data_IF_538968236988
#
_entry.id   IF_538968236988
#
_cell.length_a   1.000
_cell.length_b   1.000
_cell.length_c   1.000
_cell.angle_alpha   90.00
_cell.angle_beta   90.00
_cell.angle_gamma   90.00
#
_symmetry.space_group_name_H-M   'P 1'
#
loop_
_entity.id
_entity.type
_entity.pdbx_description
1 polymer ?
#
# COMPACT_ATOMS: atom_id res chain seq x y z
N UNK A 1 -5.62 37.20 29.75
CA UNK A 1 -5.76 35.93 29.77
C UNK A 1 -4.24 35.33 30.54
N UNK A 2 -4.79 35.19 32.53
CA UNK A 2 -3.75 34.81 32.83
C UNK A 2 -2.97 33.42 32.74
N UNK A 3 -1.56 33.16 32.01
CA UNK A 3 -1.62 31.48 32.18
C UNK A 3 -1.61 31.04 33.51
N UNK A 4 -2.49 29.79 34.21
CA UNK A 4 -2.28 29.53 34.55
C UNK A 4 -0.82 29.07 35.72
N UNK A 5 -0.86 29.07 37.18
CA UNK A 5 0.63 28.80 37.18
C UNK A 5 0.53 26.80 37.15
N UNK A 6 1.96 26.77 36.70
CA UNK A 6 2.13 25.65 36.74
C UNK A 6 2.31 24.40 38.15
N UNK A 7 1.35 23.53 38.61
CA UNK A 7 1.05 23.13 39.46
C UNK A 7 2.65 22.31 40.34
N UNK A 8 2.63 22.78 41.31
CA UNK A 8 4.15 22.73 42.38
C UNK A 8 4.51 21.28 42.22
N UNK A 9 3.66 20.37 42.12
CA UNK A 9 4.27 18.79 41.73
C UNK A 9 4.84 18.48 40.45
N UNK A 10 4.70 19.43 39.43
CA UNK A 10 5.68 19.08 38.17
C UNK A 10 6.86 19.51 38.82
N UNK A 11 7.38 20.07 39.66
CA UNK A 11 9.13 20.60 39.74
C UNK A 11 10.13 19.39 40.22
N UNK A 12 9.06 18.82 41.03
CA UNK A 12 9.94 17.12 41.45
C UNK A 12 10.00 16.11 40.50
N UNK A 13 9.89 15.99 39.16
CA UNK A 13 9.86 15.21 38.62
C UNK A 13 10.83 14.81 38.03
N UNK A 14 11.62 13.10 38.14
CA UNK A 14 12.67 12.13 37.69
C UNK A 14 12.30 12.01 35.86
N UNK A 15 13.76 12.63 35.31
CA UNK A 15 13.60 11.93 34.21
C UNK A 15 12.86 10.86 33.67
N UNK A 16 12.89 9.88 34.72
CA UNK A 16 11.84 8.96 34.42
C UNK A 16 10.24 8.84 34.55
N UNK A 17 9.97 10.01 34.90
CA UNK A 17 8.67 10.51 35.39
C UNK A 17 8.14 10.93 34.23
N UNK A 18 8.86 11.97 33.52
CA UNK A 18 8.72 12.99 32.54
C UNK A 18 8.10 11.73 30.97
N UNK A 19 9.28 10.93 31.27
CA UNK A 19 9.30 9.90 29.78
C UNK A 19 7.73 9.16 30.14
N UNK A 20 7.42 8.70 31.54
CA UNK A 20 5.87 8.39 31.59
C UNK A 20 4.74 9.05 31.05
N UNK A 21 4.79 10.52 31.88
CA UNK A 21 3.55 11.16 31.12
C UNK A 21 3.79 11.63 30.21
N UNK A 22 4.76 11.88 29.04
CA UNK A 22 4.78 11.97 27.84
C UNK A 22 3.80 10.73 27.12
N UNK A 23 4.55 9.55 27.41
CA UNK A 23 3.78 8.40 26.64
C UNK A 23 2.07 8.28 26.95
N UNK A 24 1.45 8.78 28.28
CA UNK A 24 0.26 9.12 28.44
C UNK A 24 -0.15 9.72 27.68
N UNK A 25 0.53 11.29 27.65
CA UNK A 25 0.65 11.90 26.78
C UNK A 25 -0.24 11.79 25.39
N UNK A 26 0.60 11.28 24.69
CA UNK A 26 0.65 10.52 23.20
C UNK A 26 -0.33 9.58 23.11
N UNK A 27 -1.12 8.82 24.26
CA UNK A 27 -2.17 7.83 24.13
C UNK A 27 -3.07 8.58 23.79
N UNK A 28 -3.52 9.86 24.87
CA UNK A 28 -4.45 10.60 25.12
C UNK A 28 -4.79 11.24 23.67
N UNK A 29 -3.40 12.22 22.99
CA UNK A 29 -3.32 12.87 21.77
C UNK A 29 -3.62 12.02 20.58
N UNK A 30 -3.46 10.52 20.61
CA UNK A 30 -4.08 9.41 19.59
C UNK A 30 -5.29 9.11 19.91
N UNK A 31 -6.40 9.35 20.97
CA UNK A 31 -7.72 8.87 21.42
C UNK A 31 -8.88 9.50 20.44
N UNK A 32 -8.77 10.64 19.97
CA UNK A 32 -9.59 10.90 18.30
C UNK A 32 -9.88 10.01 17.49
N UNK A 33 -8.51 9.90 17.00
CA UNK A 33 -8.23 9.10 15.65
C UNK A 33 -8.58 7.56 16.25
N UNK A 34 -8.36 6.78 17.10
CA UNK A 34 -8.66 5.63 17.59
C UNK A 34 -9.90 5.69 17.27
N UNK A 35 -10.87 6.74 17.74
CA UNK A 35 -12.39 6.62 17.95
C UNK A 35 -12.94 6.55 16.16
N UNK A 36 -12.41 7.50 15.85
CA UNK A 36 -12.66 7.94 14.27
C UNK A 36 -11.97 6.75 13.04
N UNK A 37 -11.60 5.86 13.87
CA UNK A 37 -11.08 4.83 13.00
C UNK A 37 -11.52 3.23 13.33
N UNK A 38 -11.93 3.38 14.03
CA UNK A 38 -12.61 2.28 15.08
C UNK A 38 -13.28 1.09 13.89
N UNK A 39 -13.39 -0.02 13.62
CA UNK A 39 -14.12 -0.58 12.73
C UNK A 39 -13.84 -0.36 11.24
N UNK A 40 -13.00 0.86 11.31
CA UNK A 40 -12.87 1.01 9.38
C UNK A 40 -11.44 0.08 8.83
N UNK A 41 -11.62 0.16 7.74
CA UNK A 41 -10.85 -0.55 6.64
C UNK A 41 -9.86 0.44 6.33
N UNK A 42 -8.48 -0.13 6.53
CA UNK A 42 -7.21 0.70 5.61
C UNK A 42 -6.68 -0.25 5.10
N UNK A 43 -6.45 0.00 3.95
CA UNK A 43 -5.60 -1.44 2.87
C UNK A 43 -4.54 -0.43 2.64
N UNK A 44 -3.43 -1.27 3.19
CA UNK A 44 -1.82 -1.21 3.14
C UNK A 44 -1.28 -1.20 1.80
N UNK A 45 -0.33 -1.19 0.70
CA UNK A 45 0.39 -1.50 -0.33
C UNK A 45 1.80 -1.27 0.58
N UNK A 46 2.61 -2.45 0.47
CA UNK A 46 3.89 -2.64 1.41
C UNK A 46 4.43 -3.23 0.03
N UNK A 47 5.85 -2.64 -0.38
CA UNK A 47 6.58 -2.84 -1.18
C UNK A 47 7.91 -2.03 -1.78
N UNK A 48 9.01 -2.31 -2.52
CA UNK A 48 10.00 -1.97 -3.22
C UNK A 48 10.92 -1.90 -2.44
N UNK A 49 11.56 -0.85 -1.83
CA UNK A 49 12.65 -1.18 -1.04
C UNK A 49 12.79 -1.75 0.34
N UNK A 50 11.35 -0.75 1.03
CA UNK A 50 11.06 -1.47 2.59
C UNK A 50 11.15 -2.82 2.67
N UNK A 51 11.10 -3.65 1.62
CA UNK A 51 10.94 -5.54 1.59
C UNK A 51 12.15 -5.90 2.08
N UNK A 52 13.35 -4.92 1.75
CA UNK A 52 14.75 -5.66 1.78
C UNK A 52 15.65 -5.58 2.88
N UNK A 53 14.91 -4.59 3.69
CA UNK A 53 15.46 -4.29 5.11
C UNK A 53 14.58 -4.71 6.28
N UNK A 54 15.82 -5.58 6.92
CA UNK A 54 14.75 -6.31 7.76
C UNK A 54 13.96 -5.66 9.15
N UNK A 55 14.72 -4.44 9.56
CA UNK A 55 14.13 -3.55 10.75
C UNK A 55 12.48 -3.01 10.05
N UNK A 56 13.09 -2.07 8.88
CA UNK A 56 12.02 -1.89 8.42
C UNK A 56 10.58 -2.65 8.30
N UNK A 57 10.88 -3.86 7.64
CA UNK A 57 10.11 -5.13 7.77
C UNK A 57 9.51 -4.87 9.18
N UNK A 58 9.83 -5.19 10.45
CA UNK A 58 9.42 -5.14 11.93
C UNK A 58 8.82 -3.79 12.48
N UNK A 59 9.12 -3.19 11.72
CA UNK A 59 8.52 -1.61 12.08
C UNK A 59 7.22 -1.61 11.16
N UNK A 60 7.52 -2.19 9.90
CA UNK A 60 5.94 -2.52 9.57
C UNK A 60 4.99 -3.21 9.73
N UNK A 61 5.64 -4.65 10.58
CA UNK A 61 4.98 -5.24 10.88
C UNK A 61 3.97 -5.13 12.52
N UNK A 62 5.29 -4.34 13.38
CA UNK A 62 4.55 -3.59 14.34
C UNK A 62 3.71 -2.18 14.17
N UNK A 63 3.49 -1.49 12.66
CA UNK A 63 2.48 -0.93 13.03
C UNK A 63 1.02 -1.22 12.31
N UNK A 64 0.87 -2.46 11.78
CA UNK A 64 -0.20 -2.88 11.42
C UNK A 64 -0.79 -3.52 12.25
N UNK A 65 -0.04 -4.34 13.49
CA UNK A 65 -0.67 -4.74 14.80
C UNK A 65 -1.32 -3.85 15.57
N UNK A 66 -0.42 -3.15 15.52
CA UNK A 66 -1.04 -1.46 16.49
C UNK A 66 -2.63 -1.31 15.74
N UNK A 67 -2.42 -1.27 14.45
CA UNK A 67 -3.74 -0.42 13.65
C UNK A 67 -4.45 -1.89 14.01
N UNK A 68 -4.74 -2.73 14.26
CA UNK A 68 -5.10 -3.75 14.63
C UNK A 68 -6.05 -3.81 16.05
N UNK A 69 -5.10 -3.59 16.63
CA UNK A 69 -5.21 -3.64 18.54
C UNK A 69 -5.83 -2.71 18.86
N UNK A 70 -5.92 -1.28 17.90
CA UNK A 70 -6.56 -0.27 18.43
C UNK A 70 -7.88 -0.35 17.67
N UNK A 71 -8.54 -1.30 17.02
CA UNK A 71 -10.03 -1.96 16.22
C UNK A 71 -9.97 -1.02 14.68
N UNK A 72 -8.93 -0.98 13.94
CA UNK A 72 -8.93 -0.56 13.12
C UNK A 72 -8.50 -1.82 11.84
N UNK A 73 -9.01 -2.33 10.48
CA UNK A 73 -8.98 -3.54 10.39
C UNK A 73 -8.22 -3.19 8.97
N UNK A 74 -6.84 -3.55 8.87
CA UNK A 74 -5.50 -3.17 8.29
C UNK A 74 -5.42 -4.51 7.28
N UNK A 75 -5.72 -3.83 5.58
CA UNK A 75 -5.56 -5.33 4.40
C UNK A 75 -4.06 -5.35 3.98
N UNK A 76 -3.42 -5.60 3.72
CA UNK A 76 -1.88 -5.55 3.22
C UNK A 76 -1.90 -6.42 2.25
N UNK A 77 -1.70 -5.64 1.37
CA UNK A 77 -1.23 -5.75 -0.26
C UNK A 77 0.14 -5.93 -0.64
N UNK A 78 1.12 -6.67 -1.04
CA UNK A 78 2.66 -6.89 -1.00
C UNK A 78 3.03 -6.31 -2.19
N UNK A 79 4.30 -6.28 -2.99
CA UNK A 79 5.01 -6.05 -3.95
C UNK A 79 5.98 -7.66 -4.14
N UNK A 80 6.77 -7.15 -4.95
CA UNK A 80 7.63 -8.42 -5.35
C UNK A 80 8.85 -8.28 -6.40
N UNK A 81 8.40 -7.44 -7.13
CA UNK A 81 9.23 -7.30 -8.41
C UNK A 81 10.98 -8.13 -8.30
N UNK A 82 11.56 -7.11 -7.01
CA UNK A 82 12.99 -7.73 -7.48
C UNK A 82 12.95 -8.62 -6.83
N UNK A 83 12.20 -9.39 -6.17
CA UNK A 83 12.30 -11.01 -5.85
C UNK A 83 11.89 -11.99 -6.93
N UNK A 84 11.07 -11.34 -7.61
CA UNK A 84 10.52 -12.23 -9.08
C UNK A 84 11.67 -11.83 -9.73
N UNK A 85 12.47 -11.50 -9.96
CA UNK A 85 13.12 -10.88 -10.79
C UNK A 85 15.08 -11.91 -10.40
N UNK A 86 15.15 -11.76 -9.02
CA UNK A 86 16.03 -12.64 -8.47
C UNK A 86 15.58 -14.25 -8.48
N UNK A 87 14.51 -14.94 -8.73
CA UNK A 87 14.31 -16.27 -9.24
C UNK A 87 13.86 -16.55 -10.55
N UNK A 88 14.00 -15.39 -11.19
CA UNK A 88 13.55 -16.10 -12.54
C UNK A 88 15.16 -15.85 -13.21
N UNK A 89 16.14 -15.16 -12.84
CA UNK A 89 17.31 -15.03 -12.80
C UNK A 89 18.19 -16.64 -12.40
N UNK A 90 17.49 -17.00 -11.21
CA UNK A 90 17.91 -18.18 -10.73
C UNK A 90 17.88 -19.24 -11.88
N UNK A 91 16.90 -18.93 -12.03
CA UNK A 91 16.24 -20.30 -12.99
C UNK A 91 17.05 -20.33 -14.25
N UNK A 92 17.68 -19.09 -15.19
CA UNK A 92 17.61 -18.55 -16.44
C UNK A 92 17.08 -18.33 -17.21
N UNK A 93 15.64 -17.80 -16.69
CA UNK A 93 14.84 -16.85 -17.59
C UNK A 93 14.96 -15.41 -17.60
N UNK A 94 14.91 -14.79 -19.20
CA UNK A 94 15.09 -13.49 -18.60
C UNK A 94 13.78 -12.74 -18.58
N UNK A 95 14.23 -11.86 -18.13
CA UNK A 95 12.93 -10.82 -17.55
C UNK A 95 12.54 -9.44 -18.54
N UNK A 96 11.75 -9.03 -19.04
CA UNK A 96 11.71 -7.83 -19.55
C UNK A 96 10.34 -7.01 -19.33
N UNK A 97 10.63 -5.82 -19.74
CA UNK A 97 9.60 -4.82 -18.90
C UNK A 97 9.47 -3.94 -20.02
N UNK A 98 8.34 -3.93 -20.15
CA UNK A 98 7.54 -2.09 -21.04
C UNK A 98 6.21 -1.10 -20.00
N UNK A 99 6.67 -0.21 -20.09
CA UNK A 99 5.92 0.89 -19.47
C UNK A 99 5.66 0.70 -17.74
N UNK A 100 7.10 -0.37 -17.08
CA UNK A 100 6.85 -0.89 -16.23
C UNK A 100 6.38 -2.16 -15.66
N UNK A 101 5.68 -2.66 -16.37
CA UNK A 101 5.07 -3.55 -16.33
C UNK A 101 6.08 -5.19 -17.18
N UNK A 102 6.27 -5.49 -16.19
CA UNK A 102 7.17 -7.02 -16.87
C UNK A 102 6.19 -8.25 -17.22
N UNK A 103 6.92 -8.01 -18.38
CA UNK A 103 6.21 -9.16 -19.95
C UNK A 103 6.38 -10.26 -19.14
N UNK A 104 4.85 -10.90 -19.14
CA UNK A 104 4.98 -12.47 -18.34
C UNK A 104 4.30 -13.46 -19.08
N UNK A 105 5.06 -14.19 -19.65
CA UNK A 105 4.87 -15.33 -20.34
C UNK A 105 4.05 -16.29 -19.42
N UNK A 106 4.12 -17.52 -19.53
CA UNK A 106 3.38 -18.47 -18.65
C UNK A 106 4.45 -19.01 -17.57
N UNK A 107 5.27 -19.47 -17.65
CA UNK A 107 6.79 -18.98 -16.85
C UNK A 107 7.26 -18.45 -15.85
N UNK A 108 7.08 -17.28 -16.90
CA UNK A 108 6.84 -16.07 -15.95
C UNK A 108 5.99 -16.12 -15.05
N UNK A 109 4.80 -16.81 -14.96
CA UNK A 109 3.53 -15.99 -14.36
C UNK A 109 3.68 -16.73 -13.65
N UNK A 110 3.93 -18.46 -13.53
CA UNK A 110 4.10 -19.45 -12.56
C UNK A 110 5.14 -18.97 -11.17
N UNK A 111 6.85 -18.47 -12.23
CA UNK A 111 7.39 -18.43 -11.32
C UNK A 111 7.10 -17.09 -9.62
N UNK A 112 6.04 -15.78 -10.49
CA UNK A 112 5.32 -14.87 -9.63
C UNK A 112 4.32 -15.05 -8.71
N UNK A 113 3.61 -16.51 -9.16
CA UNK A 113 2.96 -16.78 -8.16
C UNK A 113 3.53 -17.77 -7.36
N UNK A 114 4.49 -18.34 -7.46
CA UNK A 114 4.73 -19.21 -6.08
C UNK A 114 5.76 -17.99 -5.45
N UNK A 115 6.73 -17.22 -5.93
CA UNK A 115 7.41 -15.97 -5.56
C UNK A 115 6.40 -15.19 -4.03
N UNK A 116 5.51 -14.34 -4.92
CA UNK A 116 4.50 -13.62 -4.69
C UNK A 116 3.64 -14.73 -3.53
N UNK A 117 2.94 -15.94 -3.88
CA UNK A 117 1.86 -16.48 -2.72
C UNK A 117 2.47 -17.42 -1.87
N UNK A 118 3.94 -18.06 -2.31
CA UNK A 118 4.62 -18.86 -1.33
C UNK A 118 5.43 -18.13 -0.40
N UNK A 119 6.30 -17.55 -0.41
CA UNK A 119 7.54 -16.88 -0.17
C UNK A 119 7.49 -15.40 0.35
N UNK A 120 7.15 -14.58 -0.08
CA UNK A 120 6.97 -13.09 0.38
C UNK A 120 5.50 -12.89 1.20
N UNK A 121 4.58 -13.44 0.32
CA UNK A 121 3.16 -13.71 1.46
C UNK A 121 3.82 -14.19 2.50
N UNK A 122 3.96 -15.67 2.74
CA UNK A 122 4.37 -16.23 4.28
C UNK A 122 5.69 -15.32 5.07
N UNK A 123 6.52 -14.96 4.14
CA UNK A 123 7.67 -14.24 5.09
C UNK A 123 7.02 -13.24 5.96
N UNK A 124 5.84 -12.14 4.83
CA UNK A 124 4.95 -11.23 5.46
C UNK A 124 4.37 -11.57 7.00
N UNK A 125 3.40 -12.86 6.65
CA UNK A 125 2.58 -13.34 8.31
C UNK A 125 3.55 -13.92 8.93
N UNK A 126 4.48 -14.27 8.78
CA UNK A 126 5.70 -14.48 9.88
C UNK A 126 5.85 -13.44 10.70
N UNK A 127 6.33 -12.26 10.22
CA UNK A 127 6.56 -10.66 10.60
C UNK A 127 5.81 -10.06 11.41
N UNK A 128 4.65 -10.57 11.25
CA UNK A 128 3.23 -9.85 12.02
C UNK A 128 2.85 -11.38 12.86
N UNK A 129 3.34 -12.27 13.21
CA UNK A 129 2.77 -13.02 14.02
C UNK A 129 4.19 -13.15 14.87
N UNK A 130 5.15 -12.95 14.55
CA UNK A 130 6.60 -12.37 15.50
C UNK A 130 6.19 -10.82 16.15
N UNK A 131 5.07 -10.04 16.03
CA UNK A 131 4.78 -8.84 16.54
C UNK A 131 3.82 -8.54 17.15
N UNK A 132 3.07 -10.38 17.52
CA UNK A 132 2.13 -10.68 17.83
C UNK A 132 0.56 -10.27 17.41
N UNK A 133 0.72 -10.06 16.00
CA UNK A 133 -0.52 -10.42 15.18
C UNK A 133 -1.20 -11.58 14.92
N UNK A 134 -2.02 -11.81 14.11
CA UNK A 134 -2.66 -12.69 13.90
C UNK A 134 -2.93 -12.15 12.42
N UNK A 135 -2.12 -13.25 11.34
CA UNK A 135 -2.24 -12.69 10.05
C UNK A 135 -2.66 -14.28 9.06
N UNK A 136 -3.84 -14.14 7.98
CA UNK A 136 -4.12 -14.78 7.01
C UNK A 136 -3.41 -14.36 5.51
N UNK A 137 -2.21 -15.39 5.03
CA UNK A 137 -1.73 -15.14 3.65
C UNK A 137 -2.96 -15.85 2.48
N UNK A 138 -3.22 -15.16 1.80
CA UNK A 138 -3.86 -15.51 0.47
C UNK A 138 -3.75 -14.26 -0.82
N UNK A 139 -3.99 -14.74 -1.81
CA UNK A 139 -3.88 -14.63 -3.11
C UNK A 139 -4.82 -13.70 -3.81
N UNK A 140 -5.40 -13.08 -4.70
CA UNK A 140 -6.36 -12.96 -5.08
C UNK A 140 -7.30 -13.64 -5.60
N UNK A 141 -6.49 -15.07 -5.99
CA UNK A 141 -7.45 -16.14 -6.13
C UNK A 141 -8.26 -16.99 -5.73
N UNK A 142 -7.66 -16.86 -4.45
CA UNK A 142 -8.28 -17.36 -3.03
C UNK A 142 -9.90 -16.73 -2.77
N UNK A 143 -11.15 -17.35 -2.65
CA UNK A 143 -12.27 -17.57 -2.89
C UNK A 143 -12.95 -16.47 -3.90
N UNK A 144 -12.15 -16.51 -4.41
CA UNK A 144 -12.43 -15.80 -6.28
C UNK A 144 -12.46 -14.32 -5.29
N UNK A 145 -11.33 -13.71 -4.57
CA UNK A 145 -11.33 -12.78 -4.40
C UNK A 145 -10.97 -10.81 -5.52
N UNK A 146 -10.21 -11.48 -6.18
CA UNK A 146 -10.17 -10.81 -7.57
C UNK A 146 -9.77 -11.68 -8.98
N UNK A 147 -11.11 -11.61 -9.42
CA UNK A 147 -11.23 -11.60 -11.16
C UNK A 147 -10.63 -10.48 -11.84
N UNK A 148 -8.87 -10.83 -12.50
CA UNK A 148 -8.49 -10.57 -13.07
C UNK A 148 -8.98 -10.24 -15.26
N UNK A 149 -8.56 -9.35 -15.46
CA UNK A 149 -8.62 -9.18 -17.30
C UNK A 149 -7.21 -8.72 -17.56
N UNK A 150 -7.12 -9.68 -19.09
CA UNK A 150 -5.63 -9.17 -19.45
C UNK A 150 -5.43 -7.77 -19.73
N UNK A 151 -4.64 -7.22 -19.38
CA UNK A 151 -4.01 -6.07 -19.89
C UNK A 151 -3.58 -6.33 -21.64
N UNK A 152 -4.01 -5.06 -21.92
CA UNK A 152 -3.31 -5.13 -23.68
C UNK A 152 -2.77 -3.44 -23.58
N UNK A 153 -1.68 -3.12 -24.08
CA UNK A 153 -1.29 -2.09 -24.19
C UNK A 153 -1.25 -2.08 -25.71
N UNK A 154 -1.49 -0.82 -26.35
CA UNK A 154 -0.74 0.14 -27.56
C UNK A 154 0.11 0.42 -27.50
N UNK A 155 1.11 0.55 -28.29
CA UNK A 155 1.85 1.54 -28.75
C UNK A 155 1.77 2.07 -30.08
N UNK A 156 2.22 3.56 -30.16
CA UNK A 156 2.15 4.31 -31.54
C UNK A 156 3.57 4.56 -31.62
N UNK A 157 3.75 3.82 -33.04
CA UNK A 157 5.31 4.14 -33.46
C UNK A 157 5.52 5.79 -34.39
N UNK A 158 6.34 6.05 -33.45
CA UNK A 158 6.51 7.78 -33.59
C UNK A 158 7.01 7.90 -34.62
N UNK A 159 7.12 7.25 -36.07
CA UNK A 159 6.93 7.49 -37.28
C UNK A 159 6.38 6.88 -38.43
N UNK A 160 5.15 6.17 -37.79
CA UNK A 160 4.22 5.85 -38.83
C UNK A 160 2.55 6.09 -37.48
N UNK A 161 1.67 6.14 -38.33
CA UNK A 161 0.93 5.92 -37.63
C UNK A 161 0.05 4.85 -37.10
N UNK A 162 0.59 3.82 -37.20
CA UNK A 162 0.41 2.32 -36.92
C UNK A 162 0.52 2.39 -35.50
N UNK A 163 -0.69 1.82 -34.95
CA UNK A 163 -0.97 1.54 -33.65
C UNK A 163 -0.73 -0.43 -33.55
N UNK A 164 0.35 -0.39 -32.87
CA UNK A 164 0.78 -2.08 -32.54
C UNK A 164 0.28 -2.33 -31.18
N UNK A 165 -0.59 -3.27 -31.11
CA UNK A 165 -0.86 -4.00 -29.59
C UNK A 165 0.50 -4.72 -29.22
N UNK A 166 0.97 -4.37 -28.19
CA UNK A 166 1.93 -5.33 -27.65
C UNK A 166 1.02 -6.27 -26.20
N UNK A 167 1.70 -7.27 -26.75
CA UNK A 167 1.20 -8.39 -25.82
C UNK A 167 1.85 -8.51 -24.48
N UNK A 168 1.39 -8.52 -23.19
CA UNK A 168 2.71 -8.26 -21.93
C UNK A 168 2.18 -9.84 -21.54
N UNK A 169 1.55 -10.85 -21.93
CA UNK A 169 1.07 -12.51 -21.58
C UNK A 169 0.47 -12.28 -20.80
N UNK A 170 0.60 -12.86 -19.21
CA UNK A 170 -0.09 -13.14 -18.54
C UNK A 170 -0.29 -11.56 -17.40
N UNK A 171 0.08 -10.62 -17.85
CA UNK A 171 -0.31 -9.36 -17.07
C UNK A 171 -1.62 -9.10 -16.90
N UNK A 172 -2.34 -8.94 -15.94
CA UNK A 172 -3.94 -8.32 -15.17
C UNK A 172 -3.56 -7.15 -14.45
N UNK A 173 -5.50 -6.49 -15.09
CA UNK A 173 -5.86 -6.12 -13.69
C UNK A 173 -7.18 -6.11 -13.25
N UNK A 174 -7.22 -5.92 -12.13
CA UNK A 174 -8.24 -6.47 -11.30
C UNK A 174 -9.72 -5.73 -12.11
N UNK A 175 -10.85 -7.01 -12.63
CA UNK A 175 -11.96 -6.43 -13.08
C UNK A 175 -12.81 -6.79 -12.44
N UNK A 176 -12.91 -7.46 -11.34
CA UNK A 176 -13.95 -7.53 -10.09
C UNK A 176 -13.39 -7.87 -8.61
N UNK A 177 -13.90 -7.39 -7.71
CA UNK A 177 -13.40 -7.80 -6.27
C UNK A 177 -14.24 -8.15 -5.42
N UNK A 178 -14.20 -9.34 -4.60
CA UNK A 178 -15.52 -9.70 -3.94
C UNK A 178 -14.77 -9.68 -2.21
N UNK A 179 -14.81 -8.60 -1.64
CA UNK A 179 -14.33 -8.56 -0.64
C UNK A 179 -14.77 -9.23 0.57
N UNK A 180 -15.45 -10.62 0.59
CA UNK A 180 -16.01 -11.51 1.47
C UNK A 180 -14.96 -11.81 2.28
N UNK A 181 -14.42 -12.34 1.77
CA UNK A 181 -13.13 -13.35 2.42
C UNK A 181 -12.33 -12.18 3.30
N UNK A 182 -12.10 -11.31 2.96
CA UNK A 182 -11.43 -10.24 3.35
C UNK A 182 -12.51 -9.69 4.91
N UNK A 183 -13.17 -9.04 4.52
CA UNK A 183 -14.48 -9.08 5.89
C UNK A 183 -14.84 -10.15 6.96
N UNK A 184 -14.48 -11.20 6.49
CA UNK A 184 -14.77 -12.52 7.37
C UNK A 184 -13.22 -12.45 7.85
N UNK A 185 -12.24 -12.25 7.12
CA UNK A 185 -11.00 -12.30 8.03
C UNK A 185 -10.40 -11.29 9.37
N UNK A 186 -10.75 -10.33 8.79
CA UNK A 186 -11.05 -8.85 9.45
C UNK A 186 -11.87 -9.32 11.04
N UNK A 187 -13.08 -9.89 10.65
CA UNK A 187 -13.98 -10.05 11.57
C UNK A 187 -13.79 -11.15 12.51
N UNK A 188 -12.69 -11.98 11.84
CA UNK A 188 -12.18 -13.32 12.71
C UNK A 188 -11.00 -12.64 13.95
N UNK A 189 -10.57 -11.25 13.86
CA UNK A 189 -9.81 -10.88 14.45
C UNK A 189 -7.62 -11.01 13.72
N UNK A 190 -8.10 -11.05 12.40
CA UNK A 190 -7.25 -11.79 11.51
C UNK A 190 -6.69 -10.39 10.72
N UNK A 191 -5.65 -10.16 10.46
CA UNK A 191 -4.67 -9.15 9.46
C UNK A 191 -5.34 -10.34 8.05
N UNK A 192 -5.36 -10.17 6.86
CA UNK A 192 -5.31 -10.12 5.44
C UNK A 192 -4.03 -10.06 4.74
N UNK A 193 -3.42 -10.73 4.30
CA UNK A 193 -2.01 -10.56 3.60
C UNK A 193 -1.93 -11.16 2.59
N UNK A 194 -2.01 -9.88 1.11
CA UNK A 194 -2.90 -10.36 -0.33
C UNK A 194 -1.32 -10.33 -1.23
N UNK A 195 -1.45 -11.77 -2.04
CA UNK A 195 -0.18 -11.62 -2.94
C UNK A 195 -0.99 -10.90 -4.51
N UNK A 196 -0.55 -10.53 -4.90
CA UNK A 196 -0.71 -9.53 -6.18
C UNK A 196 -1.29 -10.57 -7.24
N UNK A 197 -1.93 -11.51 -7.12
CA UNK A 197 -2.34 -12.70 -8.45
C UNK A 197 -3.69 -12.85 -8.08
N UNK A 198 -4.28 -12.51 -9.69
CA UNK A 198 -5.86 -13.20 -9.98
C UNK A 198 -5.99 -14.36 -10.73
N UNK A 199 -7.29 -14.15 -10.87
CA UNK A 199 -7.57 -15.42 -11.94
C UNK A 199 -8.48 -14.45 -12.84
N UNK A 200 -8.39 -15.19 -13.88
CA UNK A 200 -9.10 -14.59 -14.90
C UNK A 200 -10.40 -15.81 -15.38
N UNK A 201 -11.28 -14.51 -15.70
CA UNK A 201 -12.95 -15.72 -16.70
C UNK A 201 -12.40 -16.71 -17.42
N UNK A 202 -10.85 -17.10 -18.12
CA UNK A 202 -10.28 -18.29 -19.34
C UNK A 202 -9.93 -19.21 -18.14
N UNK A 203 -9.81 -19.00 -16.65
CA UNK A 203 -9.46 -19.94 -15.63
C UNK A 203 -7.31 -19.51 -15.84
N UNK A 204 -6.90 -18.39 -16.24
CA UNK A 204 -5.35 -18.32 -16.35
C UNK A 204 -4.88 -17.58 -15.07
N UNK A 205 -3.97 -17.84 -14.54
CA UNK A 205 -2.97 -16.67 -13.87
C UNK A 205 -2.69 -15.56 -14.62
N UNK A 206 -2.97 -14.09 -13.28
CA UNK A 206 -2.81 -13.52 -13.97
C UNK A 206 -1.75 -12.45 -12.99
N UNK A 207 -0.16 -12.23 -13.58
CA UNK A 207 0.38 -11.14 -12.49
C UNK A 207 -0.48 -10.12 -12.54
N UNK A 208 -0.42 -8.91 -11.47
CA UNK A 208 -0.97 -7.83 -10.92
C UNK A 208 0.06 -7.02 -10.33
N UNK A 209 -0.21 -6.07 -10.77
CA UNK A 209 0.35 -4.62 -10.23
C UNK A 209 0.26 -4.58 -8.95
N UNK A 210 1.05 -4.30 -7.78
CA UNK A 210 0.54 -4.07 -6.46
C UNK A 210 -0.51 -2.86 -6.44
N UNK A 211 -0.20 -1.86 -6.76
CA UNK A 211 -0.27 -0.51 -6.45
C UNK A 211 -1.95 -0.58 -6.88
N UNK A 212 -2.17 -1.09 -8.44
CA UNK A 212 -3.60 -1.23 -9.10
C UNK A 212 -4.81 -2.00 -7.87
N UNK A 213 -3.59 -3.60 -7.69
CA UNK A 213 -4.42 -4.49 -6.71
C UNK A 213 -4.82 -3.63 -5.63
N UNK A 214 -4.05 -3.22 -4.76
CA UNK A 214 -4.00 -2.52 -3.49
C UNK A 214 -4.97 -1.37 -3.64
N UNK A 215 -4.89 -0.56 -4.95
CA UNK A 215 -6.40 0.41 -5.25
C UNK A 215 -7.63 -0.04 -5.34
N UNK A 216 -7.84 -1.13 -6.47
CA UNK A 216 -8.91 -1.45 -6.65
C UNK A 216 -9.69 -2.31 -4.89
N UNK A 217 -8.64 -3.03 -4.06
CA UNK A 217 -9.31 -3.48 -2.99
C UNK A 217 -9.92 -2.17 -2.11
N UNK A 218 -9.32 -1.42 -1.86
CA UNK A 218 -9.34 -0.12 -1.35
C UNK A 218 -10.60 0.60 -1.56
N UNK A 219 -11.36 0.60 -2.92
CA UNK A 219 -12.22 0.95 -3.27
C UNK A 219 -13.64 0.05 -3.36
N UNK A 220 -13.44 -1.25 -3.49
CA UNK A 220 -14.18 -2.25 -3.04
C UNK A 220 -14.50 -2.19 -1.98
N UNK A 221 -13.69 -2.30 -0.38
CA UNK A 221 -14.11 -2.04 0.69
C UNK A 221 -14.56 -0.48 1.44
N UNK A 222 -14.72 0.39 0.56
CA UNK A 222 -14.70 2.00 0.69
C UNK A 222 -13.93 1.90 1.96
N UNK A 223 -12.84 1.22 1.76
CA UNK A 223 -11.75 1.79 2.72
C UNK A 223 -11.59 3.42 3.22
N UNK A 224 -11.59 3.10 4.55
CA UNK A 224 -11.35 4.76 4.82
C UNK A 224 -9.83 5.63 4.51
N UNK A 225 -8.88 4.61 4.17
CA UNK A 225 -7.21 4.82 3.73
C UNK A 225 -6.92 3.91 2.80
N UNK A 226 -6.18 3.83 1.67
CA UNK A 226 -5.38 3.51 0.92
C UNK A 226 -3.62 4.04 1.25
N UNK A 227 -2.71 3.18 1.27
CA UNK A 227 -1.49 3.83 1.92
C UNK A 227 -1.18 3.02 0.77
N UNK A 228 0.03 4.25 -0.31
CA UNK A 228 1.05 3.50 -0.59
C UNK A 228 1.99 3.69 -0.57
N UNK A 229 2.86 2.35 0.07
CA UNK A 229 4.44 2.95 0.90
C UNK A 229 5.34 2.92 -0.46
N UNK A 230 5.92 3.81 -0.63
CA UNK A 230 7.32 4.07 -1.35
C UNK A 230 8.48 4.34 -1.30
N UNK A 231 9.39 4.98 -2.23
CA UNK A 231 10.84 4.94 -1.87
C UNK A 231 10.81 7.05 -1.70
N UNK A 232 9.66 7.67 -1.66
CA UNK A 232 9.57 8.73 -1.70
C UNK A 232 8.80 9.57 -1.07
N UNK A 233 8.75 10.28 -0.41
CA UNK A 233 8.31 11.35 0.64
C UNK A 233 6.83 12.07 0.26
N UNK A 234 6.43 11.75 -0.83
CA UNK A 234 5.20 11.81 -1.61
C UNK A 234 5.24 12.62 -2.67
N UNK A 235 4.61 13.39 -3.06
CA UNK A 235 4.44 15.13 -4.33
C UNK A 235 5.41 15.70 -3.66
N UNK A 236 6.19 16.04 -4.93
CA UNK A 236 7.19 17.38 -4.29
C UNK A 236 6.91 18.09 -5.96
N UNK A 237 6.63 19.51 -4.99
CA UNK A 237 6.90 20.45 -5.97
C UNK A 237 8.03 20.77 -6.40
N UNK A 238 8.42 22.10 -8.10
CA UNK A 238 8.99 22.39 -8.76
C UNK A 238 10.68 22.57 -7.54
N UNK A 239 10.19 23.34 -6.19
CA UNK A 239 11.34 23.50 -5.67
C UNK A 239 11.64 22.34 -4.32
N UNK A 240 11.09 21.39 -4.35
CA UNK A 240 11.38 20.00 -4.23
C UNK A 240 10.69 20.45 -2.60
N UNK A 241 9.47 21.03 -2.24
CA UNK A 241 8.62 21.04 -1.65
C UNK A 241 7.72 19.98 -1.61
N UNK A 242 7.28 19.16 0.11
CA UNK A 242 6.37 18.26 -0.18
C UNK A 242 4.51 18.96 0.07
N UNK A 243 4.24 18.42 -1.04
CA UNK A 243 2.74 18.92 -1.33
C UNK A 243 1.65 18.09 -0.19
N UNK A 244 0.93 18.27 0.58
CA UNK A 244 0.68 17.39 1.40
C UNK A 244 -0.55 17.24 1.58
N UNK A 245 -1.54 17.82 0.53
CA UNK A 245 -3.03 17.74 0.70
C UNK A 245 -3.48 17.78 -1.20
N UNK A 246 -3.49 17.03 -1.49
CA UNK A 246 -4.00 17.03 -2.98
C UNK A 246 -5.61 16.52 -3.54
N UNK A 247 -6.06 17.11 -4.24
CA UNK A 247 -7.44 16.68 -5.27
C UNK A 247 -7.08 16.01 -6.48
N UNK A 248 -7.83 15.33 -6.96
CA UNK A 248 -7.56 14.56 -8.39
C UNK A 248 -7.59 16.10 -9.69
N UNK A 249 -8.14 17.06 -9.46
CA UNK A 249 -7.77 18.30 -10.19
C UNK A 249 -6.26 18.95 -10.10
N UNK A 250 -6.11 18.97 -8.94
CA UNK A 250 -4.88 19.47 -8.45
C UNK A 250 -3.67 18.52 -9.08
N UNK A 251 -3.84 17.09 -9.02
CA UNK A 251 -3.03 16.00 -9.89
C UNK A 251 -3.00 16.37 -11.37
N UNK A 252 -4.26 16.67 -11.79
CA UNK A 252 -4.40 16.61 -13.62
C UNK A 252 -3.49 17.93 -13.76
N UNK A 253 -3.43 19.15 -13.08
CA UNK A 253 -2.88 20.28 -13.54
C UNK A 253 -1.22 19.79 -13.28
N UNK A 254 -0.73 19.44 -11.81
CA UNK A 254 0.74 18.97 -12.07
C UNK A 254 1.43 18.06 -12.78
N UNK A 255 0.21 17.03 -13.39
CA UNK A 255 0.52 16.77 -14.37
C UNK A 255 0.82 17.00 -15.57
N UNK A 256 -0.19 18.01 -15.87
CA UNK A 256 0.02 18.74 -17.45
C UNK A 256 1.05 19.70 -17.06
N UNK A 257 1.94 20.54 -16.28
CA UNK A 257 3.01 21.11 -15.89
C UNK A 257 4.07 20.49 -16.01
N UNK A 258 4.19 19.40 -15.91
CA UNK A 258 5.21 18.36 -15.80
C UNK A 258 6.19 18.34 -14.43
N UNK A 259 5.67 18.98 -13.29
CA UNK A 259 5.50 18.74 -12.09
C UNK A 259 5.35 17.39 -11.56
N UNK A 260 4.26 16.72 -11.84
CA UNK A 260 4.90 15.25 -11.65
C UNK A 260 4.61 14.42 -12.94
N UNK A 261 5.57 13.40 -12.71
CA UNK A 261 6.29 12.94 -14.04
C UNK A 261 7.10 11.37 -13.37
N UNK A 262 6.99 10.70 -14.41
CA UNK A 262 8.09 9.09 -14.08
C UNK A 262 7.06 7.81 -13.50
N UNK A 263 7.80 7.42 -12.22
CA UNK A 263 6.75 6.57 -11.50
C UNK A 263 5.90 7.01 -10.85
N UNK A 264 5.83 8.67 -10.78
CA UNK A 264 4.98 8.95 -9.57
C UNK A 264 3.13 8.85 -10.07
N UNK A 265 3.09 9.41 -11.53
CA UNK A 265 1.90 9.19 -12.29
C UNK A 265 0.78 7.94 -11.98
N UNK A 266 1.31 6.65 -13.09
CA UNK A 266 0.97 5.51 -12.00
C UNK A 266 0.33 5.02 -10.67
N UNK A 267 1.24 5.51 -9.86
CA UNK A 267 0.67 5.62 -8.39
C UNK A 267 -0.52 6.49 -7.94
N UNK A 268 -0.09 7.68 -8.67
CA UNK A 268 -1.25 9.14 -8.54
C UNK A 268 -2.69 8.29 -9.34
N UNK A 269 -2.37 7.71 -10.50
CA UNK A 269 -3.61 7.79 -11.01
C UNK A 269 -4.47 6.29 -10.60
N UNK A 270 -3.73 5.72 -9.78
CA UNK A 270 -4.05 4.55 -8.68
C UNK A 270 -4.81 5.05 -7.36
N UNK A 271 -4.15 6.06 -7.37
CA UNK A 271 -4.86 6.55 -6.07
C UNK A 271 -6.40 7.77 -6.35
N UNK A 272 -6.37 8.19 -7.53
CA UNK A 272 -7.26 9.23 -8.04
C UNK A 272 -8.52 7.99 -8.36
N UNK A 273 -8.19 6.95 -9.05
CA UNK A 273 -8.77 5.87 -9.10
C UNK A 273 -9.50 5.32 -8.05
N UNK A 274 -8.88 5.19 -6.80
CA UNK A 274 -9.57 4.67 -5.70
C UNK A 274 -10.29 5.35 -4.99
N UNK A 275 -10.01 6.79 -4.75
CA UNK A 275 -10.73 7.28 -4.40
C UNK A 275 -11.78 7.64 -5.20
N UNK A 276 -11.86 7.75 -6.32
CA UNK A 276 -13.24 8.08 -6.89
C UNK A 276 -14.17 7.18 -7.44
N UNK A 277 -13.44 5.77 -6.88
CA UNK A 277 -14.21 4.58 -7.30
C UNK A 277 -14.94 4.15 -5.36
N UNK A 278 -14.49 5.09 -4.47
CA UNK A 278 -15.12 4.83 -2.97
C UNK A 278 -14.26 4.78 -2.30
N UNK A 279 -13.08 4.58 -2.24
CA UNK A 279 -12.26 4.78 -1.39
C UNK A 279 -11.84 6.63 -0.98
N UNK A 280 -12.02 6.85 0.91
CA UNK A 280 -12.03 8.31 1.06
C UNK A 280 -11.03 9.10 1.24
N UNK A 281 -9.64 8.32 1.23
CA UNK A 281 -8.40 9.16 0.65
C UNK A 281 -7.76 8.02 0.29
N UNK A 282 -6.28 8.39 -0.31
CA UNK A 282 -5.17 7.46 -0.75
C UNK A 282 -4.19 8.34 -0.15
N UNK A 283 -3.04 7.92 0.40
CA UNK A 283 -1.77 8.28 0.83
C UNK A 283 -0.30 7.89 0.00
N UNK A 284 0.62 9.13 -0.45
CA UNK A 284 1.58 8.31 -0.80
C UNK A 284 2.55 8.67 0.28
N UNK A 285 3.56 7.12 1.29
CA UNK A 285 4.25 8.26 1.95
C UNK A 285 5.45 7.49 1.55
N UNK A 286 7.19 7.87 2.54
CA UNK A 286 7.92 7.26 2.72
C UNK A 286 7.97 5.66 3.41
N UNK A 287 7.84 4.68 2.75
CA UNK A 287 8.25 3.48 3.54
C UNK A 287 9.40 3.21 4.25
N UNK A 288 10.49 3.99 3.97
CA UNK A 288 12.03 3.58 4.73
C UNK A 288 11.97 4.35 6.04
N UNK A 289 10.66 5.69 6.10
CA UNK A 289 10.80 6.43 7.58
C UNK A 289 10.11 5.36 8.49
N UNK A 290 10.84 5.06 9.75
CA UNK A 290 10.09 4.16 11.00
C UNK A 290 8.69 4.68 10.92
N UNK A 291 7.84 3.97 10.89
CA UNK A 291 6.27 3.95 11.99
C UNK A 291 5.39 5.32 11.13
N UNK A 292 5.72 5.20 9.51
CA UNK A 292 5.70 6.28 8.52
C UNK A 292 3.79 6.24 8.59
N UNK A 293 3.51 5.33 8.98
CA UNK A 293 1.92 5.03 8.72
C UNK A 293 1.50 5.63 10.00
N UNK A 294 2.44 5.17 11.30
CA UNK A 294 1.93 6.01 12.42
C UNK A 294 1.56 7.17 12.26
N UNK A 295 2.52 7.87 11.68
CA UNK A 295 2.81 9.49 11.64
C UNK A 295 2.13 9.76 11.06
N UNK A 296 1.73 9.82 9.43
CA UNK A 296 0.60 9.83 9.36
C UNK A 296 -0.73 9.98 9.79
N UNK A 297 -1.58 8.87 10.21
CA UNK A 297 -2.39 8.64 10.65
C UNK A 297 -2.56 9.34 11.91
N UNK A 298 -2.06 9.47 13.37
CA UNK A 298 -1.96 9.81 14.78
C UNK A 298 -1.48 11.28 14.45
N UNK A 299 -1.16 11.90 13.61
CA UNK A 299 -0.68 13.22 14.06
C UNK A 299 -1.22 14.01 13.02
N UNK A 300 -1.20 15.65 13.47
CA UNK A 300 -1.92 16.74 13.06
C UNK A 300 -1.73 16.79 11.56
N UNK A 301 -0.29 16.88 11.42
CA UNK A 301 0.96 17.24 10.23
C UNK A 301 0.51 16.12 8.80
N UNK A 302 0.60 14.98 9.35
CA UNK A 302 0.92 13.81 8.90
C UNK A 302 2.11 13.96 8.09
N UNK A 303 2.78 12.57 6.88
CA UNK A 303 3.90 11.96 6.64
C UNK A 303 4.18 11.95 5.19
N UNK A 304 2.85 11.85 4.62
CA UNK A 304 3.35 12.18 2.96
C UNK A 304 2.04 13.16 2.24
N UNK A 305 2.00 12.85 1.01
CA UNK A 305 0.47 13.36 0.26
C UNK A 305 -0.30 12.60 0.98
N UNK A 306 -1.65 13.28 1.31
CA UNK A 306 -3.09 12.87 1.02
C UNK A 306 -4.02 13.05 -0.27
N UNK A 307 -4.78 12.58 -0.30
CA UNK A 307 -5.34 12.72 -1.97
C UNK A 307 -6.72 12.13 -1.06
N UNK A 308 -7.54 13.12 -1.75
CA UNK A 308 -9.04 13.23 -1.78
C UNK A 308 -9.71 13.54 -2.62
N UNK A 309 -11.12 13.20 -2.40
CA UNK A 309 -11.79 14.01 -3.69
C UNK A 309 -12.00 15.20 -2.54
#
# INVERSE_FOLDING_TARGET
>A
MQRAAKPLWRAAMTDAHDKMLFKAETLIEALPYFQRYAGRSFVVKYGGHAMGDPELARDFAEDVVLLKAVGINPVVVHGGGPQIGAMLKKLGVESRFVDGLRVTDKETAEVAEMVLSGSINKELVGWIAQAGGKALGISGKDAGLVTARKVTRTAKDPDSNIESVIDLGFVGEPATVDTSILKTTCAAGMIPVIAPIGAGEDGETYNINADTMAGAIAAALGAARLFLLTDVAGVLDKAGALLTDLTPAMIAELQADGTISGGMIPKLETCVHAVEAGCEAAVVLDGRVPHAMLLEIFTSRGAGTLIRA
#
